data_IF_127423662388
#
_entry.id   IF_127423662388
#
_cell.length_a   1.000
_cell.length_b   1.000
_cell.length_c   1.000
_cell.angle_alpha   90.00
_cell.angle_beta   90.00
_cell.angle_gamma   90.00
#
_symmetry.space_group_name_H-M   'P 1'
#
loop_
_entity.id
_entity.type
_entity.pdbx_description
1 polymer ?
#
# COMPACT_ATOMS: atom_id res chain seq x y z
N UNK A 1 -35.74 9.84 0.58
CA UNK A 1 -34.40 10.20 0.68
C UNK A 1 -34.04 8.87 1.61
N UNK A 2 -32.70 7.85 1.25
CA UNK A 2 -32.25 7.38 1.90
C UNK A 2 -31.34 8.05 3.22
N UNK A 3 -31.38 8.13 4.79
CA UNK A 3 -30.88 8.79 5.10
C UNK A 3 -28.92 8.42 4.86
N UNK A 4 -28.38 9.18 4.44
CA UNK A 4 -26.62 8.99 4.43
C UNK A 4 -26.35 8.53 6.02
N UNK A 5 -25.90 7.30 6.03
CA UNK A 5 -25.16 6.84 7.55
C UNK A 5 -24.30 8.12 7.51
N UNK A 6 -23.85 7.78 9.20
CA UNK A 6 -22.94 8.63 9.96
C UNK A 6 -21.49 8.63 9.31
N UNK A 7 -21.30 6.84 8.77
CA UNK A 7 -20.49 6.77 8.48
C UNK A 7 -20.15 7.07 6.98
N UNK A 8 -21.29 7.35 6.33
CA UNK A 8 -20.67 8.54 4.93
C UNK A 8 -20.81 9.94 5.18
N UNK A 9 -21.53 10.63 6.34
CA UNK A 9 -21.37 11.88 6.57
C UNK A 9 -20.01 12.16 7.05
N UNK A 10 -19.40 11.00 7.59
CA UNK A 10 -18.05 11.24 7.83
C UNK A 10 -16.51 11.15 6.41
N UNK A 11 -17.14 10.94 5.60
CA UNK A 11 -16.65 11.45 4.38
C UNK A 11 -16.18 9.67 3.96
N UNK A 12 -16.42 8.36 4.30
CA UNK A 12 -16.32 7.51 3.99
C UNK A 12 -17.03 6.82 2.83
N UNK A 13 -16.65 6.55 2.09
CA UNK A 13 -17.49 5.97 0.76
C UNK A 13 -16.81 4.57 0.22
N UNK A 14 -17.79 3.52 1.13
CA UNK A 14 -17.27 2.47 0.96
C UNK A 14 -17.07 1.53 -0.82
N UNK A 15 -17.93 1.94 -1.50
CA UNK A 15 -18.27 1.64 -2.87
C UNK A 15 -17.13 2.38 -3.98
N UNK A 16 -16.68 3.13 -3.58
CA UNK A 16 -15.48 3.91 -4.19
C UNK A 16 -14.26 3.50 -3.76
N UNK A 17 -14.04 2.61 -2.28
CA UNK A 17 -12.98 2.25 -1.68
C UNK A 17 -12.76 0.58 -2.26
N UNK A 18 -14.38 -0.18 -2.84
CA UNK A 18 -14.13 -1.47 -2.86
C UNK A 18 -13.69 -1.33 -4.86
N UNK A 19 -13.97 0.03 -5.19
CA UNK A 19 -14.31 0.02 -6.73
C UNK A 19 -12.26 0.55 -7.21
N UNK A 20 -11.70 1.26 -6.05
CA UNK A 20 -10.60 1.21 -5.85
C UNK A 20 -9.82 0.05 -5.89
N UNK A 21 -10.26 -0.89 -5.27
CA UNK A 21 -9.04 -1.75 -4.66
C UNK A 21 -9.52 -2.82 -5.54
N UNK A 22 -10.67 -3.13 -6.84
CA UNK A 22 -10.87 -3.90 -7.88
C UNK A 22 -10.08 -3.40 -8.95
N UNK A 23 -9.79 -2.14 -9.40
CA UNK A 23 -8.92 -1.91 -10.06
C UNK A 23 -7.30 -1.43 -9.94
N UNK A 24 -6.65 -1.99 -8.85
CA UNK A 24 -5.72 -2.13 -8.35
C UNK A 24 -5.14 -3.33 -8.14
N UNK A 25 -6.01 -4.34 -7.65
CA UNK A 25 -6.02 -6.15 -7.65
C UNK A 25 -4.73 -6.69 -8.59
N UNK A 26 -4.87 -6.72 -10.05
CA UNK A 26 -4.01 -6.71 -11.05
C UNK A 26 -2.66 -6.51 -10.81
N UNK A 27 -2.61 -4.85 -10.25
CA UNK A 27 -0.85 -4.27 -10.33
C UNK A 27 -0.61 -5.49 -8.43
N UNK A 28 -0.98 -4.71 -7.61
CA UNK A 28 -0.58 -5.71 -6.70
C UNK A 28 -0.46 -7.00 -6.62
N UNK A 29 -1.12 -7.80 -7.40
CA UNK A 29 -0.98 -8.97 -8.02
C UNK A 29 0.31 -9.78 -8.26
N UNK A 30 0.75 -8.56 -9.18
CA UNK A 30 1.88 -8.98 -10.15
C UNK A 30 3.43 -8.78 -9.41
N UNK A 31 3.15 -8.27 -8.00
CA UNK A 31 4.23 -8.03 -6.82
C UNK A 31 4.46 -9.09 -6.10
N UNK A 32 3.24 -10.28 -6.23
CA UNK A 32 3.67 -10.88 -5.15
C UNK A 32 4.65 -12.20 -5.28
N UNK A 33 4.91 -12.48 -4.22
CA UNK A 33 6.28 -13.77 -3.64
C UNK A 33 5.82 -14.66 -3.24
N UNK A 34 6.45 -15.68 -3.04
CA UNK A 34 6.07 -17.24 -2.68
C UNK A 34 5.60 -16.86 -0.78
N UNK A 35 5.65 -16.20 -0.27
CA UNK A 35 5.68 -15.78 1.32
C UNK A 35 4.26 -15.39 1.24
N UNK A 36 3.56 -14.85 0.45
CA UNK A 36 2.56 -13.78 0.65
C UNK A 36 1.52 -14.98 0.49
N UNK A 37 0.54 -15.17 1.47
CA UNK A 37 -0.58 -15.94 2.12
C UNK A 37 -1.70 -15.32 1.25
N UNK A 38 -2.26 -13.58 1.34
CA UNK A 38 -3.43 -13.69 0.87
C UNK A 38 -3.26 -12.16 0.20
N UNK A 39 -4.76 -12.00 -0.46
CA UNK A 39 -5.34 -11.35 -1.37
C UNK A 39 -5.61 -9.54 -1.21
N UNK A 40 -5.54 -8.77 -1.87
CA UNK A 40 -6.27 -7.50 -1.24
C UNK A 40 -7.16 -7.31 -0.99
N UNK A 41 -8.12 -7.03 -0.17
CA UNK A 41 -8.83 -6.83 0.06
C UNK A 41 -9.80 -7.04 1.75
N UNK A 42 -8.64 -8.18 2.52
CA UNK A 42 -8.99 -8.22 3.15
C UNK A 42 -8.98 -6.92 4.68
N UNK A 43 -8.96 -7.02 5.74
CA UNK A 43 -8.54 -6.79 7.15
C UNK A 43 -6.92 -6.49 7.21
N UNK A 44 -5.90 -7.65 6.86
CA UNK A 44 -4.59 -7.41 6.74
C UNK A 44 -3.98 -8.59 6.11
N UNK A 45 -2.81 -7.90 5.42
CA UNK A 45 -2.43 -8.92 4.89
C UNK A 45 -1.06 -9.94 5.39
N UNK A 46 -0.97 -11.02 5.09
CA UNK A 46 -0.14 -12.38 5.43
C UNK A 46 1.12 -12.61 4.59
N UNK A 47 2.13 -12.68 5.11
CA UNK A 47 3.65 -13.24 4.57
C UNK A 47 3.95 -14.00 5.47
N UNK A 48 4.37 -15.08 4.61
CA UNK A 48 4.86 -16.06 5.68
C UNK A 48 6.49 -16.17 5.50
N UNK A 49 7.34 -16.54 6.52
CA UNK A 49 8.97 -16.33 6.67
C UNK A 49 9.03 -17.58 6.37
N UNK A 50 10.34 -17.65 5.78
CA UNK A 50 11.00 -19.32 5.50
C UNK A 50 11.94 -19.18 6.43
N UNK A 51 12.07 -19.78 7.24
CA UNK A 51 12.81 -20.05 8.43
C UNK A 51 13.83 -21.13 8.33
N UNK A 52 13.53 -22.21 7.16
CA UNK A 52 14.46 -22.85 6.93
C UNK A 52 15.67 -21.97 6.41
N UNK A 53 15.48 -20.44 5.36
CA UNK A 53 16.76 -19.92 5.33
C UNK A 53 17.52 -18.87 5.66
N UNK A 54 16.62 -18.63 7.37
CA UNK A 54 17.31 -17.30 8.16
C UNK A 54 17.47 -17.95 9.14
N UNK A 55 18.88 -18.57 9.64
CA UNK A 55 18.83 -19.10 11.28
C UNK A 55 18.54 -18.43 12.16
N UNK A 56 18.56 -16.98 12.45
CA UNK A 56 17.94 -15.84 13.79
C UNK A 56 17.52 -14.69 12.59
N UNK A 57 16.02 -14.96 12.45
CA UNK A 57 15.52 -13.59 11.52
C UNK A 57 15.64 -12.78 11.85
N UNK A 58 15.63 -11.48 11.87
CA UNK A 58 15.66 -10.52 12.54
C UNK A 58 14.36 -9.46 11.35
N UNK A 59 13.73 -9.23 11.78
CA UNK A 59 12.49 -8.24 11.55
C UNK A 59 13.02 -6.68 11.54
N UNK A 60 13.22 -5.80 10.44
CA UNK A 60 13.31 -4.46 10.13
C UNK A 60 12.10 -3.76 9.34
N UNK A 61 11.72 -2.77 10.20
CA UNK A 61 10.23 -2.09 9.15
C UNK A 61 10.90 -0.52 9.16
N UNK A 62 10.53 0.30 8.06
CA UNK A 62 10.73 1.34 8.07
C UNK A 62 9.49 2.55 7.69
N UNK A 63 8.85 3.07 8.07
CA UNK A 63 7.84 4.48 7.26
C UNK A 63 8.52 5.90 7.28
N UNK A 64 8.33 5.82 5.93
CA UNK A 64 8.61 7.07 5.38
C UNK A 64 7.16 7.94 4.69
N UNK A 65 7.78 9.25 4.43
CA UNK A 65 6.75 9.77 3.54
C UNK A 65 7.23 10.75 2.13
N UNK A 66 6.98 10.75 1.01
CA UNK A 66 7.69 11.60 -0.02
C UNK A 66 7.41 12.95 0.01
N UNK A 67 7.38 13.38 1.43
CA UNK A 67 7.64 15.01 1.61
C UNK A 67 6.88 15.88 0.40
N UNK A 68 7.07 17.33 0.67
CA UNK A 68 6.93 18.37 -0.19
C UNK A 68 6.81 17.98 -1.49
N UNK A 69 7.48 17.17 -2.29
CA UNK A 69 7.38 16.29 -3.71
C UNK A 69 5.97 16.15 -3.93
N UNK A 70 5.23 16.01 -3.51
CA UNK A 70 3.93 15.35 -3.86
C UNK A 70 3.06 16.86 -4.13
N UNK A 71 3.49 17.94 -3.60
CA UNK A 71 3.18 19.40 -4.59
C UNK A 71 3.28 19.47 -5.43
N UNK A 72 4.74 19.43 -6.34
CA UNK A 72 5.20 19.64 -7.63
C UNK A 72 4.01 18.87 -8.62
N UNK A 73 4.17 17.10 -7.82
CA UNK A 73 3.58 15.94 -8.45
C UNK A 73 1.83 16.78 -8.92
N UNK A 74 1.46 17.16 -8.24
CA UNK A 74 0.14 17.99 -8.44
C UNK A 74 0.19 18.74 -8.83
N UNK A 75 0.94 19.88 -8.95
CA UNK A 75 1.33 21.19 -9.96
C UNK A 75 1.07 20.90 -11.28
N UNK A 76 2.25 19.66 -11.75
CA UNK A 76 2.64 19.22 -12.72
C UNK A 76 1.55 18.28 -13.25
N UNK A 77 0.00 17.96 -12.68
CA UNK A 77 -0.54 16.93 -12.97
C UNK A 77 -0.21 15.53 -13.68
N UNK A 78 1.30 14.94 -12.51
CA UNK A 78 2.11 13.61 -13.11
C UNK A 78 1.81 13.05 -11.81
N UNK A 79 1.26 11.96 -11.86
CA UNK A 79 1.17 11.09 -10.23
C UNK A 79 2.37 9.52 -10.62
N UNK A 80 2.81 9.42 -12.08
CA UNK A 80 2.73 7.92 -12.70
C UNK A 80 4.04 7.36 -11.60
N UNK A 81 4.91 8.09 -11.30
CA UNK A 81 6.28 8.16 -10.77
C UNK A 81 6.39 8.07 -9.12
N UNK A 82 5.20 8.87 -8.31
CA UNK A 82 5.21 9.76 -7.16
C UNK A 82 5.49 8.14 -5.78
N UNK A 83 4.51 7.17 -6.68
CA UNK A 83 4.65 5.85 -5.63
C UNK A 83 5.65 4.97 -5.78
N UNK A 84 6.15 4.77 -6.55
CA UNK A 84 7.73 5.06 -6.92
C UNK A 84 8.84 5.30 -6.16
N UNK A 85 9.22 7.04 -6.11
CA UNK A 85 9.61 7.84 -4.80
C UNK A 85 9.12 7.17 -3.07
N UNK A 86 7.63 6.97 -3.09
CA UNK A 86 7.33 6.53 -1.60
C UNK A 86 8.33 4.89 -1.36
N UNK A 87 8.20 4.38 -1.83
CA UNK A 87 8.55 2.62 -1.99
C UNK A 87 10.53 3.21 -1.41
N UNK A 88 11.06 3.88 -2.94
CA UNK A 88 12.57 4.19 -2.49
C UNK A 88 13.00 4.97 -1.27
N UNK A 89 11.59 5.57 -0.60
CA UNK A 89 12.13 6.10 0.79
C UNK A 89 12.56 5.49 1.54
N UNK A 90 11.09 4.28 1.83
CA UNK A 90 11.12 3.42 2.70
C UNK A 90 11.98 2.33 2.53
N UNK A 91 12.10 1.89 1.32
CA UNK A 91 13.61 0.33 1.25
C UNK A 91 14.68 0.96 1.11
N UNK A 92 15.20 1.92 1.02
CA UNK A 92 16.64 2.63 1.17
C UNK A 92 16.92 3.01 2.40
N UNK A 93 16.27 3.05 3.69
CA UNK A 93 16.47 3.44 5.33
C UNK A 93 16.68 1.60 5.38
N UNK A 94 16.03 0.68 4.65
CA UNK A 94 16.40 -0.75 5.22
C UNK A 94 18.00 -1.35 4.80
N UNK A 95 17.90 -1.23 3.41
CA UNK A 95 19.15 -1.64 2.74
C UNK A 95 20.93 -0.83 3.06
N UNK A 96 21.42 -0.14 4.02
CA UNK A 96 22.35 0.09 4.49
C UNK A 96 23.37 -0.69 4.93
#
# INVERSE_FOLDING_TARGET
MKDKSLYAQAGVDIDKANELVKRIRPMVASTFKRGVLTEIGGFAGLFALDLDRYHEPVLVSSTDGVGTKIKIATLCNMHETIGIDLVAMCVNDILV
#
